data_IF_958021132119
#
_entry.id   IF_958021132119
#
_cell.length_a   1.000
_cell.length_b   1.000
_cell.length_c   1.000
_cell.angle_alpha   90.00
_cell.angle_beta   90.00
_cell.angle_gamma   90.00
#
_symmetry.space_group_name_H-M   'P 1'
#
loop_
_entity.id
_entity.type
_entity.pdbx_description
1 polymer ?
#
# COMPACT_ATOMS: atom_id res chain seq x y z
N UNK A 1 -51.72 48.47 -58.64
CA UNK A 1 -52.27 48.79 -57.03
C UNK A 1 -51.48 47.54 -56.82
N UNK A 2 -50.33 47.53 -56.18
CA UNK A 2 -50.15 46.19 -55.13
C UNK A 2 -49.67 46.89 -53.58
N UNK A 3 -50.57 46.18 -52.59
CA UNK A 3 -50.94 46.26 -51.16
C UNK A 3 -49.31 45.50 -50.57
N UNK A 4 -48.31 46.22 -50.15
CA UNK A 4 -47.35 46.22 -49.25
C UNK A 4 -48.33 45.68 -47.74
N UNK A 5 -48.12 44.49 -47.25
CA UNK A 5 -48.56 44.56 -45.51
C UNK A 5 -47.14 44.37 -44.98
N UNK A 6 -46.72 45.28 -44.25
CA UNK A 6 -45.80 45.24 -43.01
C UNK A 6 -46.02 44.43 -42.09
N UNK A 7 -45.40 42.90 -41.61
CA UNK A 7 -45.17 42.78 -40.48
C UNK A 7 -44.41 42.89 -39.02
N UNK A 8 -44.69 43.56 -38.56
CA UNK A 8 -44.26 44.13 -37.38
C UNK A 8 -43.55 42.91 -36.34
N UNK A 9 -42.33 42.34 -36.31
CA UNK A 9 -42.06 41.55 -35.73
C UNK A 9 -41.32 42.20 -34.29
N UNK A 10 -42.34 41.71 -33.12
CA UNK A 10 -42.06 42.14 -31.69
C UNK A 10 -41.46 41.62 -31.03
N UNK A 11 -39.83 41.35 -31.07
CA UNK A 11 -38.96 41.24 -29.98
C UNK A 11 -39.13 41.45 -28.28
N UNK A 12 -39.70 40.52 -27.97
CA UNK A 12 -40.09 40.53 -26.42
C UNK A 12 -38.96 39.80 -25.77
N UNK A 13 -38.08 40.97 -25.40
CA UNK A 13 -36.77 40.76 -24.62
C UNK A 13 -37.27 40.68 -23.27
N UNK A 14 -37.13 38.98 -22.91
CA UNK A 14 -37.13 38.45 -21.57
C UNK A 14 -35.78 38.74 -21.03
N UNK A 15 -35.98 40.16 -20.15
CA UNK A 15 -35.20 39.98 -18.79
C UNK A 15 -35.00 39.10 -17.91
N UNK A 16 -34.21 38.07 -18.09
CA UNK A 16 -33.64 37.00 -16.83
C UNK A 16 -33.14 37.87 -15.73
N UNK A 17 -33.86 38.38 -14.98
CA UNK A 17 -33.62 39.04 -13.85
C UNK A 17 -32.88 37.82 -12.90
N UNK A 18 -31.65 37.92 -12.90
CA UNK A 18 -30.92 36.90 -11.93
C UNK A 18 -31.12 37.01 -10.72
N UNK A 19 -32.19 36.40 -10.10
CA UNK A 19 -32.29 36.38 -8.85
C UNK A 19 -30.51 36.54 -7.76
N UNK A 20 -30.31 37.25 -7.54
CA UNK A 20 -29.13 37.70 -6.34
C UNK A 20 -28.61 36.48 -5.69
N UNK A 21 -28.10 35.76 -5.68
CA UNK A 21 -27.63 34.29 -5.21
C UNK A 21 -27.44 34.45 -3.75
N UNK A 22 -27.94 33.77 -2.84
CA UNK A 22 -28.80 33.90 -1.30
C UNK A 22 -27.55 33.63 -0.69
N UNK A 23 -26.95 34.89 0.11
CA UNK A 23 -25.60 34.55 0.37
C UNK A 23 -25.77 33.41 1.54
N UNK A 24 -25.14 32.16 1.75
CA UNK A 24 -25.35 31.30 2.72
C UNK A 24 -25.11 31.52 3.62
N UNK A 25 -25.77 30.96 5.00
CA UNK A 25 -25.70 31.33 6.41
C UNK A 25 -24.84 30.77 7.21
N UNK A 26 -24.42 30.95 8.21
CA UNK A 26 -22.98 31.15 9.09
C UNK A 26 -23.05 29.41 9.47
N UNK A 27 -24.04 28.77 9.58
CA UNK A 27 -24.21 27.19 9.71
C UNK A 27 -23.61 26.34 8.35
N UNK A 28 -24.09 26.99 7.41
CA UNK A 28 -23.81 26.61 6.07
C UNK A 28 -22.02 26.67 5.87
N UNK A 29 -21.69 27.99 6.14
CA UNK A 29 -20.69 28.25 5.51
C UNK A 29 -19.32 27.24 6.49
N UNK A 30 -19.94 27.03 8.02
CA UNK A 30 -19.43 26.21 8.75
C UNK A 30 -19.20 24.73 8.40
N UNK A 31 -20.31 24.27 7.77
CA UNK A 31 -20.59 22.76 7.23
C UNK A 31 -19.57 22.59 6.35
N UNK A 32 -19.41 23.30 5.54
CA UNK A 32 -18.55 23.92 4.27
C UNK A 32 -16.93 23.52 4.62
N UNK A 33 -16.76 24.58 5.56
CA UNK A 33 -15.37 24.89 5.97
C UNK A 33 -15.03 23.02 6.79
N UNK A 34 -16.09 22.78 7.66
CA UNK A 34 -15.27 21.42 8.20
C UNK A 34 -15.30 20.42 7.63
N UNK A 35 -16.54 20.19 6.35
CA UNK A 35 -15.84 19.23 5.16
C UNK A 35 -15.00 19.42 4.59
N UNK A 36 -14.59 20.35 4.01
CA UNK A 36 -13.32 20.62 2.89
C UNK A 36 -11.99 20.20 3.83
N UNK A 37 -12.42 20.54 5.27
CA UNK A 37 -10.75 20.62 6.00
C UNK A 37 -10.54 19.18 5.96
N UNK A 38 -11.85 18.39 6.52
CA UNK A 38 -11.77 16.53 6.57
C UNK A 38 -11.67 15.88 5.50
N UNK A 39 -12.22 16.58 4.11
CA UNK A 39 -11.07 15.93 3.00
C UNK A 39 -10.10 15.81 3.05
N UNK A 40 -9.38 17.17 2.97
CA UNK A 40 -7.94 17.19 3.23
C UNK A 40 -7.23 16.90 4.22
N UNK A 41 -7.77 16.43 5.43
CA UNK A 41 -6.81 15.56 6.72
C UNK A 41 -6.89 14.08 6.05
N UNK A 42 -8.22 13.60 5.45
CA UNK A 42 -8.36 11.98 4.98
C UNK A 42 -7.25 12.18 4.38
N UNK A 43 -7.08 13.13 3.12
CA UNK A 43 -5.79 12.82 1.80
C UNK A 43 -4.54 12.55 2.41
N UNK A 44 -4.09 13.91 3.30
CA UNK A 44 -3.08 13.76 3.74
C UNK A 44 -2.71 13.01 4.98
N UNK A 45 -3.35 12.53 5.90
CA UNK A 45 -3.20 11.12 7.00
C UNK A 45 -3.59 10.01 6.10
N UNK A 46 -3.88 9.69 4.87
CA UNK A 46 -3.99 8.00 4.61
C UNK A 46 -2.47 7.02 4.82
N UNK A 47 -1.61 7.98 4.82
CA UNK A 47 -0.41 6.94 4.86
C UNK A 47 -0.21 6.40 6.77
N UNK A 48 -0.52 7.75 7.76
CA UNK A 48 -0.37 7.56 8.53
C UNK A 48 -1.45 6.73 9.15
N UNK A 49 -2.92 6.75 8.71
CA UNK A 49 -4.24 6.02 9.25
C UNK A 49 -3.64 4.46 8.78
N UNK A 50 -3.25 4.24 7.91
CA UNK A 50 -3.12 3.07 6.52
C UNK A 50 -1.74 2.13 7.67
N UNK A 51 -0.91 2.77 7.97
CA UNK A 51 0.27 2.60 9.46
C UNK A 51 -0.80 2.15 10.81
N UNK A 52 -1.52 2.71 11.32
CA UNK A 52 -2.84 2.57 12.39
C UNK A 52 -3.19 1.46 12.45
N UNK A 53 -3.80 1.23 11.28
CA UNK A 53 -4.83 -0.06 10.59
C UNK A 53 -4.29 -1.29 11.31
N UNK A 54 -2.89 -1.08 10.31
CA UNK A 54 -2.43 -2.41 10.38
C UNK A 54 -1.90 -2.69 11.82
N UNK A 55 -0.96 -1.64 12.08
CA UNK A 55 -0.70 -2.20 13.62
C UNK A 55 -1.67 -2.15 14.63
N UNK A 56 -3.31 -1.65 14.46
CA UNK A 56 -4.19 -2.22 14.88
C UNK A 56 -4.92 -3.69 14.94
N UNK A 57 -4.69 -3.77 13.47
CA UNK A 57 -4.69 -5.55 13.31
C UNK A 57 -4.16 -6.28 13.96
N UNK A 58 -2.77 -5.94 14.23
CA UNK A 58 -1.48 -6.73 15.10
C UNK A 58 -2.11 -6.89 16.63
N UNK A 59 -2.53 -5.68 17.35
CA UNK A 59 -3.41 -5.76 18.46
C UNK A 59 -4.61 -6.84 18.62
N UNK A 60 -5.44 -6.28 18.24
CA UNK A 60 -7.05 -6.84 18.04
C UNK A 60 -7.28 -8.00 17.18
N UNK A 61 -6.47 -8.32 16.58
CA UNK A 61 -6.09 -10.24 16.17
C UNK A 61 -5.31 -10.90 15.78
N UNK A 62 -4.31 -10.15 16.31
CA UNK A 62 -2.90 -11.43 16.60
C UNK A 62 -2.09 -11.13 18.11
N UNK A 63 -3.18 -10.53 19.05
CA UNK A 63 -2.75 -10.11 20.63
C UNK A 63 -1.08 -9.94 20.38
N UNK A 64 -0.63 -9.14 19.65
CA UNK A 64 0.77 -8.18 19.54
C UNK A 64 0.54 -7.02 20.00
N UNK A 65 1.82 -6.30 20.11
CA UNK A 65 2.04 -5.43 20.78
C UNK A 65 3.34 -4.96 20.09
N UNK A 66 3.48 -3.29 20.16
CA UNK A 66 5.30 -2.95 19.95
C UNK A 66 6.31 -3.40 20.54
N UNK A 67 7.48 -3.26 19.10
CA UNK A 67 8.45 -4.28 19.12
C UNK A 67 8.49 -5.41 19.18
N UNK A 68 7.32 -5.65 18.88
CA UNK A 68 6.97 -7.71 18.81
C UNK A 68 7.01 -7.36 16.86
N UNK A 69 7.41 -8.53 16.39
CA UNK A 69 6.88 -9.11 15.18
C UNK A 69 5.90 -9.57 14.91
N UNK A 70 5.10 -9.22 14.36
CA UNK A 70 3.86 -10.04 13.87
C UNK A 70 4.47 -10.92 12.75
N UNK A 71 3.33 -11.75 12.30
CA UNK A 71 4.30 -13.15 11.29
C UNK A 71 3.00 -13.69 10.42
N UNK A 72 3.49 -14.62 9.44
CA UNK A 72 2.79 -15.86 8.77
C UNK A 72 3.47 -16.86 8.54
N UNK A 73 3.05 -17.98 9.67
CA UNK A 73 3.94 -18.88 9.84
C UNK A 73 3.54 -20.08 8.32
N UNK A 74 3.34 -20.02 7.28
CA UNK A 74 2.80 -20.60 6.29
C UNK A 74 2.98 -19.23 5.35
N UNK A 75 2.27 -19.58 3.70
CA UNK A 75 1.95 -18.79 2.57
C UNK A 75 0.58 -18.40 3.41
N UNK A 76 0.87 -16.89 3.26
CA UNK A 76 -0.80 -16.18 3.60
C UNK A 76 -2.09 -16.30 2.43
N UNK A 77 -3.35 -16.87 2.88
CA UNK A 77 -4.33 -16.90 2.07
C UNK A 77 -5.02 -15.36 1.92
N UNK A 78 -6.36 -15.15 2.08
CA UNK A 78 -7.07 -13.73 1.79
C UNK A 78 -7.43 -13.55 3.16
N UNK A 79 -7.51 -14.14 3.92
CA UNK A 79 -6.88 -13.86 6.04
C UNK A 79 -6.08 -12.68 5.63
N UNK A 80 -5.07 -12.18 5.01
CA UNK A 80 -4.02 -11.00 4.91
C UNK A 80 -5.42 -10.29 4.05
N UNK A 81 -6.01 -9.01 4.96
CA UNK A 81 -6.37 -8.03 4.29
C UNK A 81 -5.39 -7.21 4.61
N UNK A 82 -4.34 -6.87 4.24
CA UNK A 82 -3.67 -5.57 3.97
C UNK A 82 -3.95 -5.37 2.51
N UNK A 83 -3.68 -3.85 2.30
CA UNK A 83 -3.42 -3.26 0.68
C UNK A 83 -2.26 -4.58 -0.11
N UNK A 84 -2.47 -4.91 -1.05
CA UNK A 84 -1.90 -5.72 -2.35
C UNK A 84 -0.97 -6.64 -1.23
N UNK A 85 -1.06 -7.10 -0.89
CA UNK A 85 -0.35 -8.68 -0.13
C UNK A 85 0.11 -9.03 -1.17
N UNK A 86 1.30 -9.76 -0.63
CA UNK A 86 2.11 -10.56 -1.49
C UNK A 86 2.04 -12.10 -0.56
N UNK A 87 0.81 -13.27 -1.35
CA UNK A 87 0.57 -14.38 -0.66
C UNK A 87 1.79 -15.85 -1.60
N UNK A 88 2.74 -15.18 -2.18
CA UNK A 88 3.86 -15.90 -2.40
C UNK A 88 5.54 -15.79 -1.74
N UNK A 89 5.15 -15.24 -0.53
CA UNK A 89 6.23 -15.41 0.50
C UNK A 89 6.09 -15.02 1.98
N UNK A 90 6.68 -15.32 2.75
CA UNK A 90 6.30 -15.23 4.44
C UNK A 90 7.00 -13.53 5.21
N UNK A 91 5.68 -12.96 5.33
CA UNK A 91 5.85 -12.28 5.79
C UNK A 91 5.86 -11.95 7.42
N UNK A 92 6.94 -10.89 8.00
CA UNK A 92 7.56 -10.71 9.04
C UNK A 92 7.52 -8.97 9.15
N UNK A 93 6.62 -8.63 10.14
CA UNK A 93 6.18 -7.31 10.05
C UNK A 93 6.45 -6.59 11.57
N UNK A 94 7.84 -6.18 11.99
CA UNK A 94 8.31 -5.54 13.23
C UNK A 94 7.55 -4.29 13.29
N UNK A 95 6.67 -4.09 14.01
CA UNK A 95 5.90 -2.73 14.55
C UNK A 95 6.78 -2.37 16.20
N UNK A 96 7.50 -1.06 15.64
CA UNK A 96 8.61 -0.59 16.54
C UNK A 96 7.92 0.65 17.54
N UNK A 97 8.06 1.37 18.46
CA UNK A 97 7.71 2.40 19.16
C UNK A 97 9.03 2.80 20.07
N UNK A 98 9.45 3.76 19.97
CA UNK A 98 11.09 4.35 20.21
C UNK A 98 10.73 5.14 21.83
N UNK A 99 9.52 5.57 21.83
CA UNK A 99 8.81 7.03 22.72
C UNK A 99 9.33 6.15 24.00
N UNK A 100 9.17 5.13 24.59
CA UNK A 100 8.76 4.55 25.73
C UNK A 100 10.12 3.24 25.90
N UNK A 101 10.94 3.53 25.13
CA UNK A 101 12.17 1.83 24.73
C UNK A 101 13.59 2.71 24.25
N UNK A 102 12.84 3.50 23.87
CA UNK A 102 14.59 4.44 23.37
C UNK A 102 14.52 4.02 21.90
N UNK A 103 16.04 4.50 21.49
CA UNK A 103 16.42 3.62 20.66
C UNK A 103 15.99 1.93 20.30
N UNK A 104 15.71 2.04 19.10
CA UNK A 104 15.21 -0.07 18.98
C UNK A 104 15.94 -0.32 17.62
N UNK A 105 16.41 -1.47 17.94
CA UNK A 105 17.68 -2.64 17.12
C UNK A 105 16.77 -3.69 16.01
N UNK A 106 16.44 -3.75 15.13
CA UNK A 106 16.38 -4.79 14.10
C UNK A 106 17.34 -5.11 13.80
N UNK A 107 17.46 -6.44 14.09
CA UNK A 107 19.01 -7.63 13.67
C UNK A 107 18.67 -8.52 12.84
N UNK A 108 19.40 -7.60 11.28
CA UNK A 108 18.66 -8.72 10.29
C UNK A 108 19.84 -10.35 10.45
N UNK A 109 19.54 -11.26 10.09
CA UNK A 109 20.11 -12.05 10.25
C UNK A 109 21.01 -12.08 8.63
N UNK A 110 22.26 -13.02 8.37
CA UNK A 110 23.00 -12.95 7.38
C UNK A 110 22.39 -13.88 5.96
N UNK A 111 22.25 -13.96 5.05
CA UNK A 111 21.62 -14.62 3.60
C UNK A 111 22.42 -15.61 3.83
N UNK A 112 22.75 -17.16 4.57
CA UNK A 112 23.18 -18.19 4.73
C UNK A 112 22.45 -19.35 4.11
N UNK A 113 21.30 -19.19 4.71
CA UNK A 113 20.48 -20.61 4.22
C UNK A 113 19.28 -20.19 4.34
N UNK A 114 18.87 -18.82 3.95
CA UNK A 114 17.47 -18.16 3.62
C UNK A 114 18.27 -16.90 3.22
N UNK A 115 16.93 -15.48 3.11
CA UNK A 115 17.02 -14.21 2.57
C UNK A 115 15.87 -13.61 2.58
N UNK A 116 16.24 -12.48 3.97
CA UNK A 116 15.41 -11.28 3.85
C UNK A 116 15.35 -10.61 3.36
N UNK A 117 14.35 -9.86 3.06
CA UNK A 117 14.23 -8.53 2.00
C UNK A 117 13.10 -7.70 2.51
N UNK A 118 13.16 -6.46 2.63
CA UNK A 118 12.46 -5.66 2.75
C UNK A 118 12.45 -4.07 3.39
N UNK A 119 11.83 -2.97 3.98
CA UNK A 119 12.13 -1.76 3.88
C UNK A 119 12.27 -1.51 5.69
N UNK A 120 12.77 -0.71 6.27
CA UNK A 120 11.96 -0.50 7.32
C UNK A 120 11.96 0.78 7.48
N UNK A 121 10.51 1.89 7.91
CA UNK A 121 9.89 2.92 7.56
C UNK A 121 9.58 3.35 9.22
N UNK A 122 9.56 4.94 8.76
CA UNK A 122 8.67 5.54 10.02
C UNK A 122 7.29 5.14 9.52
N UNK A 123 6.43 5.86 10.75
CA UNK A 123 5.08 6.16 10.84
C UNK A 123 4.43 6.40 9.68
N UNK A 124 4.85 7.06 9.15
CA UNK A 124 3.93 8.35 7.89
C UNK A 124 4.40 7.39 6.41
N UNK A 125 5.29 5.89 6.65
CA UNK A 125 5.75 5.50 5.63
C UNK A 125 6.66 5.41 4.96
N UNK A 126 7.64 6.33 5.08
CA UNK A 126 8.98 6.88 4.13
C UNK A 126 9.84 6.02 5.02
N UNK A 127 10.55 5.48 4.04
CA UNK A 127 11.82 4.33 3.93
C UNK A 127 12.66 5.20 4.69
N UNK A 128 13.31 4.42 5.36
CA UNK A 128 14.67 5.07 6.25
C UNK A 128 15.66 3.99 5.76
N UNK A 129 15.32 2.36 5.40
CA UNK A 129 16.55 2.03 4.74
C UNK A 129 16.19 0.32 3.85
N UNK A 130 16.66 0.00 3.12
CA UNK A 130 15.99 -1.48 2.96
C UNK A 130 17.22 -2.38 3.28
N UNK A 131 16.84 -3.44 3.43
CA UNK A 131 17.57 -4.57 4.35
C UNK A 131 17.93 -5.56 3.35
N UNK A 132 19.09 -6.39 3.45
CA UNK A 132 19.03 -7.90 2.71
C UNK A 132 19.75 -7.55 1.26
N UNK A 133 19.74 -8.45 0.32
CA UNK A 133 20.88 -8.60 -0.37
C UNK A 133 20.95 -7.33 -1.75
N UNK A 134 19.80 -7.18 -1.68
CA UNK A 134 19.06 -5.64 -2.60
C UNK A 134 19.58 -4.16 -1.50
N UNK A 135 19.96 -4.54 -0.38
CA UNK A 135 19.95 -3.48 0.90
C UNK A 135 21.21 -2.87 1.08
N UNK A 136 21.16 -2.08 2.23
CA UNK A 136 22.62 -1.36 2.35
C UNK A 136 23.59 -2.83 2.84
N UNK A 137 22.96 -3.88 3.80
CA UNK A 137 23.85 -4.96 4.51
C UNK A 137 24.42 -6.19 3.13
N UNK A 138 24.23 -6.04 2.01
CA UNK A 138 24.54 -6.22 0.46
C UNK A 138 24.31 -7.98 1.04
N UNK A 139 22.91 -8.11 1.86
CA UNK A 139 22.92 -9.82 2.65
C UNK A 139 24.19 -10.36 3.84
N UNK A 140 24.75 -9.52 3.82
CA UNK A 140 26.05 -9.73 5.15
C UNK A 140 25.09 -9.78 6.43
N UNK A 141 23.78 -9.22 6.39
CA UNK A 141 23.29 -9.26 6.99
C UNK A 141 23.32 -7.54 8.21
N UNK A 142 22.57 -7.28 9.45
CA UNK A 142 23.21 -5.95 10.26
C UNK A 142 22.12 -5.76 10.97
N UNK A 143 22.72 -5.07 11.75
CA UNK A 143 22.42 -4.26 13.38
C UNK A 143 21.92 -3.06 12.72
N UNK A 144 20.16 -2.25 12.53
CA UNK A 144 19.52 -1.71 12.36
C UNK A 144 18.92 -0.43 13.07
N UNK A 145 19.63 0.16 13.89
CA UNK A 145 18.91 1.36 15.00
C UNK A 145 18.15 2.46 14.45
N UNK A 146 17.17 2.15 14.76
CA UNK A 146 16.50 3.25 14.42
C UNK A 146 15.88 4.41 16.18
N UNK A 147 16.43 5.41 15.89
CA UNK A 147 16.65 6.49 16.62
C UNK A 147 15.13 7.35 16.67
N UNK A 148 14.91 7.75 18.02
CA UNK A 148 13.94 8.58 18.24
C UNK A 148 13.98 9.62 17.87
N UNK A 149 12.94 10.54 17.20
CA UNK A 149 12.88 12.11 16.55
C UNK A 149 13.80 12.87 17.83
N UNK A 150 14.78 13.66 17.35
CA UNK A 150 15.06 14.56 17.78
C UNK A 150 16.60 13.85 18.64
N UNK A 151 16.49 12.76 18.78
CA UNK A 151 17.96 12.05 19.14
C UNK A 151 19.15 12.67 19.11
N UNK A 152 19.51 13.28 20.68
CA UNK A 152 21.34 13.82 19.78
C UNK A 152 22.15 13.06 20.75
N UNK A 153 22.37 11.90 20.98
CA UNK A 153 22.92 11.10 21.36
C UNK A 153 24.29 10.88 19.98
N UNK A 154 25.00 10.23 20.05
CA UNK A 154 26.00 9.59 19.10
C UNK A 154 25.65 8.32 19.27
N UNK A 155 25.33 7.63 18.10
CA UNK A 155 25.28 6.28 17.99
C UNK A 155 26.32 5.09 18.13
N UNK A 156 26.13 4.11 18.62
CA UNK A 156 27.29 3.29 18.93
C UNK A 156 27.83 2.96 17.70
N UNK A 157 29.10 2.31 17.47
CA UNK A 157 29.54 1.75 16.15
C UNK A 157 28.88 0.71 15.82
N UNK A 158 28.86 -0.01 14.84
CA UNK A 158 28.63 -1.15 14.06
C UNK A 158 27.18 -1.51 13.86
N UNK A 159 25.96 0.05 13.96
CA UNK A 159 25.29 0.00 13.46
C UNK A 159 24.60 0.83 12.02
N UNK A 160 24.01 0.10 11.43
CA UNK A 160 23.24 0.77 10.33
C UNK A 160 22.34 1.84 11.05
N UNK A 161 22.22 3.60 11.38
CA UNK A 161 21.75 3.95 12.01
C UNK A 161 21.11 4.94 11.00
N UNK A 162 19.60 4.87 11.36
CA UNK A 162 18.13 5.13 11.09
C UNK A 162 17.19 6.49 12.18
N UNK A 163 17.67 7.90 12.15
CA UNK A 163 16.97 8.48 12.54
C UNK A 163 15.44 8.66 11.56
N UNK A 164 14.20 9.10 12.64
CA UNK A 164 12.89 8.75 12.31
C UNK A 164 12.44 9.66 12.85
N UNK A 165 11.53 10.05 11.64
CA UNK A 165 10.89 11.51 12.12
C UNK A 165 9.47 11.37 13.02
N UNK A 166 9.39 9.95 13.63
CA UNK A 166 8.41 9.48 14.07
C UNK A 166 8.64 8.66 15.31
N UNK A 167 8.12 8.49 16.49
CA UNK A 167 8.35 7.76 16.96
C UNK A 167 7.98 5.95 17.13
N UNK A 168 7.29 6.02 16.51
CA UNK A 168 6.51 4.78 16.04
C UNK A 168 7.07 4.45 14.29
N UNK A 169 7.05 3.36 14.13
CA UNK A 169 7.79 2.67 12.99
C UNK A 169 7.34 1.26 12.67
N UNK A 170 7.60 0.48 11.05
CA UNK A 170 7.72 -1.00 10.96
C UNK A 170 8.64 -1.02 10.33
N UNK A 171 8.73 -2.53 9.91
CA UNK A 171 9.42 -2.74 9.22
C UNK A 171 8.42 -3.72 7.75
N UNK A 172 8.58 -3.79 6.38
CA UNK A 172 7.89 -4.86 5.71
C UNK A 172 8.86 -6.00 5.12
N UNK A 173 9.11 -6.74 6.15
CA UNK A 173 9.71 -7.66 5.76
C UNK A 173 9.42 -9.28 5.48
N UNK A 174 9.83 -9.86 4.44
CA UNK A 174 9.75 -11.10 3.93
C UNK A 174 10.74 -11.98 3.76
N UNK A 175 10.70 -13.44 4.24
CA UNK A 175 11.57 -14.21 4.09
C UNK A 175 11.58 -14.80 2.61
N UNK A 176 12.64 -15.15 2.05
CA UNK A 176 12.19 -15.79 0.13
C UNK A 176 12.45 -16.93 0.42
N UNK A 177 11.27 -17.25 -0.46
CA UNK A 177 11.25 -18.64 -0.79
C UNK A 177 12.57 -18.84 -2.21
N UNK A 178 12.65 -20.60 -1.95
CA UNK A 178 13.39 -20.97 -3.44
C UNK A 178 12.69 -22.02 -4.13
N UNK A 179 11.37 -22.44 -3.54
CA UNK A 179 10.35 -23.14 -4.10
C UNK A 179 8.67 -22.53 -3.65
N UNK A 180 7.89 -23.21 -4.33
CA UNK A 180 6.62 -22.75 -3.43
C UNK A 180 6.15 -24.12 -2.72
N UNK A 181 6.68 -24.90 -2.16
CA UNK A 181 6.74 -26.35 -1.50
C UNK A 181 6.40 -25.71 0.24
N UNK A 182 5.61 -26.55 0.83
CA UNK A 182 5.27 -26.19 2.29
C UNK A 182 6.40 -26.20 3.02
N UNK A 183 7.37 -26.93 2.31
CA UNK A 183 8.61 -27.31 3.08
C UNK A 183 9.62 -26.55 3.52
N UNK A 184 9.58 -25.64 1.94
CA UNK A 184 10.46 -24.34 1.81
C UNK A 184 9.62 -23.20 2.68
N UNK A 185 8.26 -22.99 2.46
CA UNK A 185 7.87 -22.23 3.81
C UNK A 185 8.05 -22.01 4.84
N UNK A 186 8.12 -23.52 5.21
CA UNK A 186 8.26 -24.35 6.97
C UNK A 186 9.98 -23.52 6.92
N UNK A 187 10.82 -23.75 6.12
CA UNK A 187 12.23 -23.45 6.22
C UNK A 187 11.91 -21.67 6.23
N UNK A 188 11.57 -21.03 5.35
CA UNK A 188 11.41 -19.74 5.43
C UNK A 188 10.87 -18.58 6.76
N UNK A 189 10.33 -19.94 7.21
CA UNK A 189 9.47 -19.34 8.18
C UNK A 189 10.06 -19.18 9.27
N UNK A 190 10.87 -20.44 9.67
CA UNK A 190 11.96 -20.78 10.23
C UNK A 190 13.13 -19.25 10.69
N UNK A 191 13.90 -19.77 9.22
CA UNK A 191 14.93 -18.51 8.89
C UNK A 191 14.53 -17.04 9.21
N UNK A 192 13.07 -16.88 9.23
CA UNK A 192 12.59 -15.35 9.47
C UNK A 192 12.91 -15.15 10.84
N UNK A 193 12.30 -16.20 11.32
CA UNK A 193 12.40 -16.33 12.88
C UNK A 193 13.60 -15.74 13.85
N UNK A 194 15.12 -15.86 12.89
CA UNK A 194 16.30 -15.14 13.17
C UNK A 194 16.43 -14.15 13.20
N UNK A 195 15.18 -13.10 12.98
CA UNK A 195 14.93 -11.61 12.87
C UNK A 195 14.99 -11.21 14.57
N UNK A 196 15.83 -10.35 15.04
CA UNK A 196 15.36 -9.76 16.60
C UNK A 196 15.05 -8.46 16.81
N UNK A 197 13.84 -8.07 17.62
CA UNK A 197 13.73 -6.75 17.86
C UNK A 197 14.00 -6.37 19.86
N UNK A 198 14.75 -5.76 20.08
CA UNK A 198 15.00 -5.35 21.38
C UNK A 198 15.59 -4.09 21.33
N UNK A 199 15.04 -2.70 22.78
CA UNK A 199 16.01 -1.67 22.38
C UNK A 199 17.52 -1.77 22.47
N UNK A 200 17.90 -0.66 22.44
CA UNK A 200 19.39 -0.70 22.37
C UNK A 200 20.34 -0.31 24.03
N UNK A 201 19.48 -0.30 25.30
CA UNK A 201 19.45 -0.25 26.19
C UNK A 201 20.06 -1.76 26.76
N UNK A 202 19.15 -2.61 26.19
CA UNK A 202 19.51 -4.32 26.05
C UNK A 202 20.74 -5.12 24.98
N UNK A 203 21.13 -4.07 24.31
CA UNK A 203 21.83 -4.79 23.18
C UNK A 203 23.08 -5.41 24.27
N UNK A 204 23.70 -5.42 25.36
CA UNK A 204 24.85 -6.72 25.80
C UNK A 204 24.40 -7.70 26.08
N UNK A 205 23.06 -7.97 26.24
CA UNK A 205 22.18 -9.41 26.61
C UNK A 205 20.76 -8.91 25.73
N UNK A 206 20.37 -8.90 24.50
CA UNK A 206 18.94 -9.19 23.83
C UNK A 206 18.01 -9.73 24.51
N UNK A 207 16.35 -9.69 24.92
CA UNK A 207 15.54 -10.51 24.95
C UNK A 207 15.18 -11.05 24.43
N UNK A 208 14.24 -12.56 24.12
CA UNK A 208 14.37 -13.35 23.20
C UNK A 208 12.91 -12.01 22.31
N UNK A 209 13.10 -12.12 21.30
CA UNK A 209 11.98 -11.43 20.19
C UNK A 209 10.83 -12.46 20.22
N UNK A 210 9.71 -11.55 20.82
CA UNK A 210 7.82 -12.17 20.48
C UNK A 210 7.32 -11.90 19.29
N UNK A 211 7.03 -13.30 18.57
CA UNK A 211 6.33 -13.34 17.33
C UNK A 211 4.97 -14.29 17.88
N UNK A 212 4.23 -12.99 17.16
CA UNK A 212 2.76 -12.97 17.14
C UNK A 212 2.58 -13.74 15.73
N UNK A 213 1.84 -14.89 15.94
CA UNK A 213 1.31 -15.71 14.25
C UNK A 213 -0.02 -15.28 13.97
N UNK A 214 -0.48 -14.40 12.77
CA UNK A 214 -1.23 -13.95 12.24
C UNK A 214 -2.16 -14.87 11.35
N UNK A 215 -1.56 -16.35 10.76
CA UNK A 215 -1.95 -16.83 9.43
C UNK A 215 -3.17 -17.37 9.97
N UNK A 216 -3.78 -17.90 10.66
CA UNK A 216 -4.85 -18.48 11.39
C UNK A 216 -6.33 -17.10 11.44
N UNK A 217 -5.79 -16.01 11.92
CA UNK A 217 -7.01 -14.74 12.13
C UNK A 217 -6.92 -14.10 10.89
N UNK A 218 -8.29 -12.96 10.68
CA UNK A 218 -8.05 -12.63 9.71
C UNK A 218 -7.57 -11.66 9.80
N UNK A 219 -6.71 -11.16 9.66
CA UNK A 219 -5.78 -9.52 9.65
C UNK A 219 -6.08 -8.55 8.69
N UNK A 220 -7.19 -7.59 9.36
CA UNK A 220 -8.05 -6.93 8.46
C UNK A 220 -7.59 -5.53 8.71
N UNK A 221 -6.66 -4.53 7.84
CA UNK A 221 -6.12 -3.34 8.17
C UNK A 221 -7.06 -2.65 6.97
N UNK A 222 -8.24 -2.83 6.29
CA UNK A 222 -8.89 -2.21 5.04
C UNK A 222 -9.37 -0.90 5.53
N UNK A 223 -9.47 0.09 4.92
CA UNK A 223 -8.73 1.29 5.64
C UNK A 223 -10.89 1.61 5.45
N UNK A 224 -11.36 2.11 6.79
CA UNK A 224 -13.19 2.08 6.66
C UNK A 224 -12.87 3.82 6.26
N UNK A 225 -13.69 4.58 5.30
CA UNK A 225 -14.27 5.42 4.91
C UNK A 225 -15.37 6.29 5.45
N UNK A 226 -15.35 6.05 6.96
CA UNK A 226 -16.38 6.77 7.87
C UNK A 226 -15.08 7.69 9.54
N UNK A 227 -15.83 7.96 10.07
CA UNK A 227 -15.59 8.61 11.01
C UNK A 227 -14.51 7.48 11.94
N UNK A 228 -14.60 6.02 11.50
CA UNK A 228 -13.38 5.47 12.23
C UNK A 228 -11.73 5.84 11.39
N UNK A 229 -12.20 6.15 10.37
CA UNK A 229 -10.47 6.70 9.93
C UNK A 229 -10.09 7.88 10.79
N UNK A 230 -10.93 8.98 11.22
CA UNK A 230 -10.25 10.22 11.77
C UNK A 230 -10.30 9.98 13.19
N UNK A 231 -10.65 8.88 13.85
CA UNK A 231 -9.93 8.09 15.15
C UNK A 231 -9.00 7.38 14.86
N UNK A 232 -8.65 6.61 14.03
CA UNK A 232 -7.26 6.33 13.21
C UNK A 232 -6.44 7.54 13.32
N UNK A 233 -6.80 8.50 12.47
CA UNK A 233 -5.83 9.76 12.30
C UNK A 233 -5.08 10.94 13.72
N UNK A 234 -6.85 10.77 14.56
CA UNK A 234 -6.33 11.12 16.25
C UNK A 234 -5.41 9.95 16.70
N UNK A 235 -5.58 9.09 17.04
CA UNK A 235 -4.42 8.27 17.77
C UNK A 235 -2.74 8.65 17.15
N UNK A 236 -2.58 8.47 15.65
CA UNK A 236 -1.51 9.10 15.16
C UNK A 236 -0.70 10.03 15.73
N UNK A 237 -1.78 11.37 15.68
CA UNK A 237 -1.43 12.23 16.08
C UNK A 237 -1.34 12.74 17.70
N UNK A 238 -2.04 11.95 18.31
CA UNK A 238 -1.64 11.94 19.60
C UNK A 238 -0.30 11.25 20.44
N UNK A 239 -0.10 9.79 18.93
CA UNK A 239 1.50 9.29 19.56
C UNK A 239 2.60 10.32 19.09
N UNK A 240 2.79 10.63 17.94
CA UNK A 240 3.68 11.57 16.75
C UNK A 240 4.02 12.95 17.09
N UNK A 241 4.96 13.55 17.09
CA UNK A 241 5.65 14.81 17.08
C UNK A 241 4.80 15.21 15.50
N UNK A 242 4.78 16.98 15.42
CA UNK A 242 4.36 17.62 14.99
C UNK A 242 5.81 17.72 14.10
N UNK A 243 5.48 17.11 12.47
CA UNK A 243 6.50 17.82 11.49
C UNK A 243 7.01 19.08 11.35
N UNK A 244 8.01 19.72 10.68
CA UNK A 244 7.61 21.41 10.40
C UNK A 244 6.70 21.36 9.30
N UNK A 245 7.13 20.10 8.39
CA UNK A 245 6.23 20.74 6.75
C UNK A 245 4.79 20.21 7.22
N UNK A 246 4.14 19.48 8.31
CA UNK A 246 2.87 19.07 8.50
C UNK A 246 2.13 20.77 9.43
N UNK A 247 3.00 21.46 9.66
CA UNK A 247 2.18 22.35 10.99
C UNK A 247 1.05 23.36 10.71
N UNK A 248 1.09 23.19 9.17
CA UNK A 248 -0.46 23.92 8.73
C UNK A 248 -1.77 23.20 9.17
N UNK A 249 -1.46 21.48 9.07
CA UNK A 249 -2.32 20.93 9.53
C UNK A 249 -3.05 20.99 10.93
N UNK A 250 -2.38 21.41 11.62
CA UNK A 250 -2.69 21.90 13.21
C UNK A 250 -3.79 22.50 13.46
N UNK A 251 -3.97 23.87 12.63
CA UNK A 251 -5.34 24.03 13.14
C UNK A 251 -6.64 23.71 11.82
N UNK A 252 -6.74 23.04 10.94
CA UNK A 252 -7.02 22.27 10.16
C UNK A 252 -7.80 21.16 10.96
N UNK A 253 -7.12 20.35 11.34
CA UNK A 253 -7.29 18.91 12.47
C UNK A 253 -8.23 19.79 13.41
N UNK A 254 -8.02 20.86 13.99
CA UNK A 254 -8.53 21.26 15.27
C UNK A 254 -10.06 21.63 14.88
N UNK A 255 -10.41 21.93 13.85
CA UNK A 255 -11.93 22.52 13.13
C UNK A 255 -12.71 21.19 13.17
N UNK A 256 -11.88 20.22 13.23
CA UNK A 256 -12.73 18.88 13.13
C UNK A 256 -12.24 17.51 14.11
N UNK A 257 -12.17 18.40 15.41
CA UNK A 257 -11.94 17.88 16.57
C UNK A 257 -10.75 17.07 17.12
N UNK A 258 -9.99 17.24 16.09
CA UNK A 258 -8.56 16.47 16.56
C UNK A 258 -7.57 17.32 16.85
N UNK A 259 -7.29 17.16 17.92
CA UNK A 259 -6.21 18.12 18.71
C UNK A 259 -5.43 17.22 19.39
N UNK A 260 -4.23 17.65 19.63
CA UNK A 260 -2.95 16.70 20.49
C UNK A 260 -3.10 17.00 22.07
N UNK A 261 -3.25 16.05 23.23
CA UNK A 261 -3.60 16.01 24.03
C UNK A 261 -4.83 16.15 24.31
N UNK A 262 -6.08 16.11 23.33
CA UNK A 262 -7.51 16.27 23.35
C UNK A 262 -7.99 14.92 23.04
N UNK A 263 -9.29 14.23 23.64
CA UNK A 263 -9.91 13.20 23.36
C UNK A 263 -11.09 13.57 21.99
N UNK A 264 -10.55 12.98 21.39
CA UNK A 264 -11.43 12.84 19.77
C UNK A 264 -12.59 12.47 20.09
N UNK A 265 -13.94 13.16 20.45
CA UNK A 265 -15.22 13.14 20.84
C UNK A 265 -16.06 14.10 20.07
N UNK A 266 -16.21 14.28 18.53
CA UNK A 266 -17.44 14.62 17.95
C UNK A 266 -18.70 14.22 18.42
N UNK A 267 -19.80 15.42 17.91
CA UNK A 267 -20.84 15.25 18.02
C UNK A 267 -21.60 15.02 17.25
N UNK A 268 -23.01 14.08 16.73
CA UNK A 268 -23.89 13.67 15.67
C UNK A 268 -23.82 14.45 14.57
N UNK A 269 -23.67 16.01 14.54
CA UNK A 269 -23.28 16.76 13.24
C UNK A 269 -22.17 16.44 12.90
N UNK A 270 -21.31 16.51 14.10
CA UNK A 270 -19.72 16.61 13.50
C UNK A 270 -19.57 14.86 13.03
N UNK A 271 -20.03 14.45 13.59
CA UNK A 271 -19.95 12.69 12.91
C UNK A 271 -20.82 12.67 11.74
N UNK A 272 -21.66 13.15 11.39
CA UNK A 272 -22.11 13.23 9.95
C UNK A 272 -21.47 13.92 8.71
N UNK A 273 -20.76 14.72 8.96
CA UNK A 273 -19.68 15.54 8.23
C UNK A 273 -18.93 14.84 7.75
N UNK A 274 -18.05 14.42 9.01
CA UNK A 274 -16.96 13.11 9.19
C UNK A 274 -17.29 12.19 8.27
N UNK A 275 -18.31 11.57 8.34
CA UNK A 275 -18.64 10.48 7.09
C UNK A 275 -18.86 10.75 6.00
N UNK A 276 -19.56 12.20 5.55
CA UNK A 276 -19.71 11.82 3.94
C UNK A 276 -17.99 12.54 3.62
N UNK A 277 -17.55 13.38 4.62
CA UNK A 277 -15.83 13.83 4.09
C UNK A 277 -14.66 12.44 3.94
N UNK A 278 -15.33 11.62 4.13
CA UNK A 278 -14.26 10.12 4.19
C UNK A 278 -14.53 9.29 2.96
N UNK A 279 -16.23 9.66 2.77
CA UNK A 279 -16.27 9.17 1.39
C UNK A 279 -15.98 9.92 0.12
N UNK A 280 -16.18 11.31 0.20
CA UNK A 280 -15.41 12.71 -0.66
C UNK A 280 -14.05 12.37 -0.80
N UNK A 281 -13.18 12.90 0.02
CA UNK A 281 -12.12 12.00 -0.20
C UNK A 281 -11.75 10.62 -0.80
N UNK A 282 -12.42 9.73 -0.78
CA UNK A 282 -12.41 7.79 -1.11
C UNK A 282 -12.40 8.22 -2.80
N UNK A 283 -13.85 9.19 -3.39
CA UNK A 283 -14.34 9.22 -4.33
C UNK A 283 -13.26 10.12 -5.20
N UNK A 284 -12.71 10.97 -4.37
CA UNK A 284 -11.89 11.72 -5.12
C UNK A 284 -10.48 10.95 -5.00
N UNK A 285 -9.87 10.27 -4.80
CA UNK A 285 -8.90 9.82 -4.89
C UNK A 285 -9.08 8.51 -5.74
N UNK A 286 -10.31 7.96 -6.06
CA UNK A 286 -10.44 7.04 -6.49
C UNK A 286 -10.78 7.60 -8.38
N UNK A 287 -11.16 8.66 -8.41
CA UNK A 287 -11.27 9.09 -9.81
C UNK A 287 -10.11 9.87 -10.36
N UNK A 288 -8.58 9.58 -9.26
CA UNK A 288 -7.27 9.78 -10.01
C UNK A 288 -6.85 8.25 -10.60
N UNK A 289 -7.07 7.52 -9.50
CA UNK A 289 -6.41 6.26 -9.53
C UNK A 289 -6.22 5.75 -10.92
N UNK A 290 -7.30 5.78 -11.54
CA UNK A 290 -6.42 5.15 -13.06
C UNK A 290 -5.34 6.02 -13.81
N UNK A 291 -5.16 7.67 -13.72
CA UNK A 291 -4.13 8.26 -14.04
C UNK A 291 -3.18 8.31 -13.49
N UNK A 292 -3.17 7.08 -12.44
CA UNK A 292 -1.51 6.79 -11.98
C UNK A 292 -0.92 5.33 -12.94
N UNK A 293 -1.55 4.84 -13.71
CA UNK A 293 -1.43 4.09 -14.60
C UNK A 293 -0.56 4.36 -16.32
N UNK A 294 0.24 4.92 -16.06
CA UNK A 294 1.51 5.16 -17.02
C UNK A 294 2.14 3.84 -17.15
N UNK A 295 1.89 3.70 -19.30
CA UNK A 295 2.61 2.28 -19.68
C UNK A 295 4.00 2.30 -19.26
N UNK A 296 4.47 1.09 -18.40
CA UNK A 296 5.90 0.72 -18.46
C UNK A 296 6.29 0.18 -19.79
N UNK A 297 5.62 -0.60 -20.61
CA UNK A 297 6.16 -0.67 -21.73
C UNK A 297 5.20 -0.25 -22.99
N UNK A 298 5.69 0.24 -24.08
CA UNK A 298 4.75 1.16 -25.15
C UNK A 298 3.76 0.63 -25.41
N UNK A 299 2.55 1.47 -25.43
CA UNK A 299 1.43 0.50 -26.06
C UNK A 299 0.34 -0.59 -25.04
N UNK A 300 1.40 -0.72 -23.97
CA UNK A 300 0.75 -1.83 -22.86
C UNK A 300 -0.30 -1.23 -21.77
N UNK A 301 -0.87 -2.08 -20.73
CA UNK A 301 -1.73 -1.72 -19.74
C UNK A 301 -1.00 -1.86 -18.29
N UNK A 302 0.15 -2.33 -18.40
CA UNK A 302 1.18 -2.86 -17.76
C UNK A 302 1.80 -1.54 -16.74
N UNK A 303 1.52 -1.18 -15.81
CA UNK A 303 1.99 0.49 -15.16
C UNK A 303 2.96 0.33 -14.19
N UNK A 304 4.08 0.98 -13.55
CA UNK A 304 4.40 0.89 -12.14
C UNK A 304 3.12 1.26 -11.52
N UNK A 305 2.70 0.57 -9.97
CA UNK A 305 1.57 1.51 -9.43
C UNK A 305 2.12 2.16 -8.57
N UNK A 306 3.01 3.37 -8.76
CA UNK A 306 3.04 4.15 -7.95
C UNK A 306 3.75 5.62 -8.62
N UNK A 307 2.98 6.79 -7.84
CA UNK A 307 2.84 8.00 -9.00
C UNK A 307 4.60 8.84 -8.76
N UNK A 308 4.92 8.90 -9.74
CA UNK A 308 6.59 9.40 -9.69
C UNK A 308 6.98 10.53 -8.89
N UNK A 309 6.30 11.71 -8.79
CA UNK A 309 6.37 12.66 -7.41
C UNK A 309 6.37 11.82 -6.36
N UNK A 310 5.72 11.18 -6.24
CA UNK A 310 5.70 10.29 -4.67
C UNK A 310 7.05 9.60 -4.63
N UNK A 311 7.63 8.78 -5.42
CA UNK A 311 8.72 8.26 -5.30
C UNK A 311 9.99 9.01 -5.14
N UNK A 312 10.23 9.65 -6.00
CA UNK A 312 10.92 11.35 -5.77
C UNK A 312 10.94 11.36 -4.25
N UNK A 313 9.99 11.68 -3.94
CA UNK A 313 9.86 12.68 -2.37
C UNK A 313 10.34 11.18 -1.31
N UNK A 314 9.46 10.22 -1.64
CA UNK A 314 9.87 9.59 -0.58
C UNK A 314 11.30 8.62 -0.29
N UNK A 315 12.18 8.98 -1.68
CA UNK A 315 13.78 8.37 -1.83
C UNK A 315 14.45 9.40 -1.40
N UNK A 316 13.76 10.92 -0.98
CA UNK A 316 15.02 11.99 -0.75
C UNK A 316 14.28 11.70 1.00
N UNK A 317 13.00 11.47 1.60
CA UNK A 317 12.75 11.66 2.83
C UNK A 317 11.79 12.89 2.51
N UNK A 318 11.58 13.38 1.34
CA UNK A 318 10.99 14.63 0.88
C UNK A 318 11.61 16.06 1.25
N UNK A 319 12.92 16.17 1.27
CA UNK A 319 14.03 17.00 1.51
C UNK A 319 13.76 18.26 0.27
N UNK A 320 13.34 18.01 -0.79
CA UNK A 320 12.64 19.37 -1.65
C UNK A 320 11.82 20.21 -0.88
N UNK A 321 12.27 21.24 -0.58
CA UNK A 321 11.72 22.77 0.19
C UNK A 321 10.31 22.87 -0.80
N UNK A 322 10.40 22.69 -1.74
CA UNK A 322 9.02 23.22 -2.58
C UNK A 322 8.18 22.70 -3.41
N UNK A 323 8.49 20.38 -3.43
CA UNK A 323 7.79 20.21 -3.42
C UNK A 323 7.17 18.82 -2.18
N UNK A 324 6.08 18.51 -1.61
CA UNK A 324 5.73 17.73 -0.63
C UNK A 324 4.38 17.16 -1.48
N UNK A 325 4.26 16.23 -2.19
CA UNK A 325 3.61 15.28 -3.02
C UNK A 325 2.37 14.46 -1.93
N UNK A 326 1.27 15.44 -1.29
CA UNK A 326 0.43 14.94 -0.12
C UNK A 326 -1.00 14.13 -1.32
N UNK A 327 -1.41 14.76 -2.05
CA UNK A 327 -2.41 13.89 -2.98
C UNK A 327 -1.58 12.08 -3.59
N UNK A 328 -0.44 12.16 -3.91
CA UNK A 328 0.47 11.18 -4.64
C UNK A 328 0.31 10.76 -3.52
N UNK A 329 1.02 10.66 -2.48
CA UNK A 329 0.93 10.15 -1.14
C UNK A 329 -0.32 9.33 -0.61
N UNK A 330 -1.31 10.16 -0.64
CA UNK A 330 -3.03 9.82 -0.04
C UNK A 330 -3.56 8.44 -0.91
N UNK A 331 -3.38 9.10 -2.40
CA UNK A 331 -3.33 8.15 -3.24
C UNK A 331 -3.11 6.76 -3.21
N UNK A 332 -1.69 6.84 -3.46
CA UNK A 332 -1.08 5.56 -3.07
C UNK A 332 -1.23 4.53 -2.02
N UNK A 333 -1.57 5.16 -1.07
CA UNK A 333 -1.83 4.20 0.16
C UNK A 333 -3.45 4.28 0.66
N UNK A 334 -4.04 4.04 -0.58
CA UNK A 334 -5.76 3.89 -0.61
C UNK A 334 -5.38 2.10 -1.65
N UNK A 335 -4.42 2.08 -2.25
CA UNK A 335 -4.36 0.34 -2.88
C UNK A 335 -3.13 -0.47 -2.85
N UNK A 336 -1.54 0.29 -2.63
CA UNK A 336 -0.53 -0.49 -2.22
C UNK A 336 0.55 0.40 -0.93
N UNK A 337 1.38 -0.69 -1.04
CA UNK A 337 2.48 -0.19 -0.21
C UNK A 337 3.46 -0.13 -1.34
N UNK A 338 3.94 1.06 -1.14
CA UNK A 338 5.40 1.25 -1.92
C UNK A 338 6.24 1.95 -0.91
N UNK A 339 7.46 0.94 -0.69
CA UNK A 339 8.02 1.09 0.83
C UNK A 339 9.44 0.67 0.08
N UNK A 340 10.06 1.18 -1.02
CA UNK A 340 11.65 0.91 -1.57
C UNK A 340 12.02 1.69 -1.48
N UNK A 341 13.26 1.80 -0.80
CA UNK A 341 14.31 3.37 -0.92
C UNK A 341 14.87 3.30 -2.13
N UNK A 342 15.68 2.28 -2.39
CA UNK A 342 16.16 1.77 -3.71
C UNK A 342 15.45 0.68 -4.46
N UNK A 343 14.81 1.39 -5.75
CA UNK A 343 13.42 1.27 -6.23
C UNK A 343 14.64 0.55 -7.36
N UNK A 344 13.79 -0.93 -7.72
CA UNK A 344 14.42 -1.44 -8.85
C UNK A 344 15.55 -2.38 -8.25
N UNK A 345 16.17 -2.67 -7.28
CA UNK A 345 17.46 -2.98 -7.27
C UNK A 345 16.77 -4.98 -6.24
N UNK A 346 15.59 -4.98 -5.50
CA UNK A 346 15.10 -6.21 -5.11
C UNK A 346 14.09 -6.81 -5.43
N UNK A 347 12.93 -5.62 -5.49
CA UNK A 347 11.87 -5.88 -6.47
C UNK A 347 11.40 -4.97 -7.62
N UNK A 348 10.50 -5.40 -8.38
CA UNK A 348 9.57 -4.82 -9.46
C UNK A 348 8.31 -5.02 -9.50
N UNK A 349 7.34 -3.61 -9.74
CA UNK A 349 5.96 -4.69 -9.95
C UNK A 349 5.86 -3.67 -11.06
N UNK A 350 4.72 -4.17 -12.09
CA UNK A 350 3.84 -3.89 -12.61
C UNK A 350 2.18 -4.32 -12.69
N UNK A 351 1.70 -3.49 -12.40
CA UNK A 351 -0.24 -3.35 -12.33
C UNK A 351 -1.01 -3.24 -13.72
N UNK A 352 -1.94 -3.88 -13.45
CA UNK A 352 -2.85 -3.53 -14.73
C UNK A 352 -4.40 -3.57 -13.85
N UNK A 353 -5.27 -2.80 -14.38
CA UNK A 353 -6.46 -2.79 -14.02
C UNK A 353 -7.48 -2.37 -15.23
N UNK A 354 -7.40 -3.12 -16.33
CA UNK A 354 -7.66 -3.09 -17.51
C UNK A 354 -7.05 -4.04 -18.26
N UNK A 355 -8.22 -4.70 -18.94
CA UNK A 355 -7.84 -5.60 -20.26
C UNK A 355 -6.74 -5.26 -21.34
N UNK A 356 -6.78 -5.99 -22.51
CA UNK A 356 -5.83 -5.62 -23.47
C UNK A 356 -6.64 -4.69 -23.94
N UNK A 357 -8.55 -4.61 -24.48
CA UNK A 357 -8.69 -3.74 -25.02
C UNK A 357 -9.67 -2.38 -23.98
N UNK A 358 -8.81 -2.02 -23.19
CA UNK A 358 -9.23 -1.46 -21.84
C UNK A 358 -10.55 -1.38 -21.53
N UNK A 359 -11.20 -2.02 -21.30
CA UNK A 359 -12.06 -2.78 -20.59
C UNK A 359 -11.33 -3.26 -19.10
N UNK A 360 -12.41 -2.43 -18.14
CA UNK A 360 -12.29 -2.89 -16.66
C UNK A 360 -12.48 -4.29 -16.10
N UNK A 361 -11.15 -5.69 -15.73
CA UNK A 361 -11.80 -6.82 -15.17
C UNK A 361 -12.76 -6.99 -14.63
N UNK A 362 -13.67 -7.90 -15.25
CA UNK A 362 -15.05 -8.29 -14.49
C UNK A 362 -14.77 -9.83 -13.99
N UNK A 363 -15.38 -10.04 -13.01
CA UNK A 363 -14.96 -10.99 -12.21
C UNK A 363 -15.84 -12.44 -12.48
N UNK A 364 -17.11 -12.03 -13.40
CA UNK A 364 -17.44 -13.21 -14.20
C UNK A 364 -16.82 -13.53 -15.57
N UNK A 365 -16.12 -13.12 -15.44
CA UNK A 365 -15.28 -13.31 -16.92
C UNK A 365 -13.89 -14.02 -16.56
N UNK A 366 -13.93 -14.44 -17.79
CA UNK A 366 -12.47 -15.03 -18.03
C UNK A 366 -11.23 -14.67 -18.62
N UNK A 367 -10.28 -14.59 -18.47
CA UNK A 367 -8.74 -13.76 -18.68
C UNK A 367 -8.08 -14.56 -19.01
N UNK A 368 -7.19 -14.46 -19.86
CA UNK A 368 -5.56 -15.29 -20.02
C UNK A 368 -4.79 -14.05 -19.76
N UNK A 369 -3.55 -14.06 -19.19
CA UNK A 369 -2.19 -13.74 -19.67
C UNK A 369 -1.11 -14.87 -19.37
N UNK A 370 -0.47 -14.62 -20.77
CA UNK A 370 0.97 -15.49 -21.64
C UNK A 370 1.78 -14.71 -20.85
N UNK A 371 2.41 -15.64 -19.56
CA UNK A 371 4.12 -15.04 -19.29
C UNK A 371 5.44 -16.11 -20.35
N UNK A 372 5.95 -14.76 -20.63
CA UNK A 372 6.75 -15.15 -21.93
C UNK A 372 7.90 -15.76 -20.93
N UNK A 373 8.56 -16.69 -21.50
CA UNK A 373 9.26 -17.91 -20.97
C UNK A 373 10.95 -16.71 -21.17
N UNK A 374 11.57 -17.25 -20.07
CA UNK A 374 13.12 -16.14 -19.46
C UNK A 374 12.61 -14.85 -18.99
N UNK A 375 11.98 -15.12 -18.60
CA UNK A 375 11.19 -13.74 -17.69
C UNK A 375 12.04 -13.42 -16.42
N UNK A 376 13.05 -12.13 -17.08
CA UNK A 376 14.41 -11.61 -16.46
C UNK A 376 14.20 -11.36 -14.61
N UNK A 377 14.27 -12.18 -14.45
CA UNK A 377 14.04 -12.46 -12.78
C UNK A 377 15.23 -13.39 -12.18
N UNK A 378 15.95 -13.01 -10.87
CA UNK A 378 17.27 -14.16 -10.72
C UNK A 378 16.62 -14.60 -9.20
N UNK A 379 15.36 -14.49 -8.66
CA UNK A 379 14.74 -15.04 -8.09
C UNK A 379 13.32 -15.37 -8.45
N UNK A 380 12.18 -15.08 -8.50
CA UNK A 380 10.79 -15.61 -9.17
C UNK A 380 10.06 -14.52 -9.86
N UNK A 381 8.71 -14.65 -10.18
CA UNK A 381 7.93 -13.96 -10.76
C UNK A 381 6.60 -14.58 -10.44
N UNK A 382 5.39 -13.33 -9.81
CA UNK A 382 3.72 -14.18 -9.81
C UNK A 382 3.44 -12.87 -10.06
N UNK A 383 1.77 -13.49 -10.39
CA UNK A 383 0.97 -12.93 -10.77
C UNK A 383 -0.02 -12.97 -9.81
N UNK A 384 -0.73 -11.49 -9.34
CA UNK A 384 -1.76 -11.57 -7.80
C UNK A 384 -2.90 -10.90 -8.16
N UNK A 385 -4.39 -11.72 -7.86
CA UNK A 385 -5.48 -11.20 -8.19
C UNK A 385 -6.20 -10.33 -6.86
N UNK A 386 -6.58 -8.94 -6.80
CA UNK A 386 -7.16 -8.07 -5.79
C UNK A 386 -8.71 -7.71 -5.87
N UNK A 387 -9.13 -7.98 -5.23
CA UNK A 387 -10.28 -7.25 -5.26
C UNK A 387 -10.25 -5.46 -5.18
N UNK A 388 -10.87 -5.20 -6.22
CA UNK A 388 -10.99 -3.68 -7.18
C UNK A 388 -11.41 -2.74 -5.48
N UNK A 389 -12.37 -3.04 -5.17
CA UNK A 389 -12.83 -2.08 -4.25
C UNK A 389 -12.33 -1.21 -2.69
N UNK A 390 -11.40 -2.65 -2.45
CA UNK A 390 -10.64 -3.20 -1.32
C UNK A 390 -9.19 -2.69 -1.41
N UNK A 391 -8.88 -3.48 -2.77
CA UNK A 391 -7.32 -3.69 -2.89
C UNK A 391 -6.59 -4.59 -1.95
N UNK A 392 -7.31 -5.68 -1.53
CA UNK A 392 -7.45 -6.56 -0.34
C UNK A 392 -7.14 -7.88 -1.51
N UNK A 393 -6.66 -9.27 -0.96
CA UNK A 393 -7.14 -10.42 -1.96
C UNK A 393 -8.44 -10.64 -1.45
N UNK A 394 -9.15 -11.29 -2.52
CA UNK A 394 -10.20 -11.86 -2.54
C UNK A 394 -10.57 -12.68 -1.76
N UNK A 395 -11.73 -11.91 -1.02
CA UNK A 395 -12.10 -12.70 0.37
C UNK A 395 -12.73 -14.50 0.12
N UNK A 396 -12.70 -15.41 0.74
CA UNK A 396 -12.85 -16.92 0.99
C UNK A 396 -12.31 -17.57 -0.84
N UNK A 397 -10.99 -16.81 -1.29
CA UNK A 397 -10.49 -17.53 -2.28
C UNK A 397 -8.87 -17.90 -1.12
N UNK A 398 -9.24 -19.44 -1.90
CA UNK A 398 -8.21 -20.68 -1.61
C UNK A 398 -6.77 -20.01 -2.45
N UNK A 399 -6.29 -19.56 -3.37
CA UNK A 399 -5.70 -19.27 -4.51
C UNK A 399 -5.52 -18.02 -5.06
N UNK A 400 -4.92 -16.67 -3.90
CA UNK A 400 -5.29 -15.51 -4.53
C UNK A 400 -4.15 -15.33 -6.10
N UNK A 401 -2.77 -16.34 -6.45
CA UNK A 401 -1.93 -15.77 -7.33
C UNK A 401 -1.73 -17.03 -7.50
N UNK A 402 -0.43 -17.22 -8.76
CA UNK A 402 0.40 -17.70 -9.21
C UNK A 402 2.03 -17.15 -9.63
N UNK A 403 2.67 -18.29 -9.03
CA UNK A 403 3.93 -17.71 -9.68
C UNK A 403 4.70 -18.78 -10.14
N UNK A 404 6.13 -18.39 -10.76
CA UNK A 404 7.46 -19.51 -11.21
C UNK A 404 7.06 -20.59 -10.10
N UNK A 405 7.19 -20.08 -8.95
CA UNK A 405 7.44 -21.68 -8.26
C UNK A 405 6.16 -22.51 -7.41
N UNK A 406 5.27 -21.94 -8.31
CA UNK A 406 3.87 -22.66 -8.28
C UNK A 406 4.20 -24.12 -8.25
N UNK A 407 3.30 -24.91 -7.57
CA UNK A 407 3.69 -26.62 -7.70
C UNK A 407 2.62 -26.91 -8.74
N UNK A 408 3.61 -27.46 -9.01
CA UNK A 408 2.45 -27.83 -11.29
C UNK A 408 1.92 -27.24 -11.83
N UNK A 409 3.14 -25.75 -11.72
CA UNK A 409 2.10 -25.17 -12.89
C UNK A 409 3.19 -25.63 -14.35
N UNK A 410 1.93 -25.60 -15.25
CA UNK A 410 2.10 -25.97 -16.69
C UNK A 410 2.60 -24.77 -17.33
N UNK A 411 3.73 -25.41 -18.24
CA UNK A 411 4.63 -24.55 -19.57
C UNK A 411 4.06 -24.83 -20.72
N UNK A 412 3.37 -23.60 -21.50
CA UNK A 412 3.26 -24.28 -23.46
C UNK A 412 4.62 -25.06 -23.74
N UNK A 413 4.68 -25.39 -25.13
CA UNK A 413 6.03 -26.33 -25.77
C UNK A 413 7.10 -25.29 -25.67
N UNK A 414 6.77 -23.79 -26.07
CA UNK A 414 7.96 -22.39 -25.93
C UNK A 414 8.31 -22.35 -24.73
N UNK A 415 7.84 -22.72 -23.55
CA UNK A 415 7.83 -22.53 -22.38
C UNK A 415 7.72 -21.41 -21.54
N UNK A 416 6.62 -20.73 -22.55
CA UNK A 416 5.82 -19.34 -21.59
C UNK A 416 4.66 -20.03 -21.31
N UNK A 417 3.83 -19.58 -20.00
CA UNK A 417 3.30 -20.28 -19.12
C UNK A 417 1.79 -18.94 -19.42
N UNK A 418 0.53 -19.89 -19.54
CA UNK A 418 -1.01 -19.64 -19.55
C UNK A 418 -1.35 -19.49 -18.16
N UNK A 419 -1.54 -17.95 -18.04
CA UNK A 419 -2.11 -18.06 -16.18
C UNK A 419 -3.83 -17.41 -16.84
N UNK A 420 -4.80 -18.12 -15.98
CA UNK A 420 -6.46 -17.77 -16.47
C UNK A 420 -6.71 -17.35 -15.11
N UNK A 421 -7.46 -16.17 -14.93
CA UNK A 421 -8.35 -15.31 -14.12
C UNK A 421 -9.90 -15.24 -14.53
N UNK A 422 -10.31 -16.33 -13.36
CA UNK A 422 -11.89 -16.17 -13.80
C UNK A 422 -12.82 -16.96 -12.35
N UNK A 423 -14.06 -16.90 -12.97
CA UNK A 423 -15.00 -17.53 -11.57
C UNK A 423 -14.82 -19.31 -11.48
N UNK A 424 -14.34 -19.68 -12.64
CA UNK A 424 -14.05 -21.35 -13.03
C UNK A 424 -12.71 -21.38 -13.70
N UNK A 425 -11.85 -22.30 -12.97
CA UNK A 425 -11.05 -22.87 -13.75
C UNK A 425 -11.24 -23.53 -15.51
N UNK A 426 -10.58 -23.37 -16.18
CA UNK A 426 -10.49 -24.09 -17.45
C UNK A 426 -10.06 -25.33 -17.29
N UNK A 427 -10.87 -26.39 -18.15
CA UNK A 427 -10.69 -27.92 -17.80
C UNK A 427 -9.10 -27.91 -18.03
N UNK A 428 -8.48 -28.70 -17.69
CA UNK A 428 -6.93 -29.26 -17.43
C UNK A 428 -6.11 -28.05 -17.06
N UNK A 429 -6.78 -27.25 -16.92
CA UNK A 429 -5.78 -25.87 -16.28
C UNK A 429 -6.12 -25.40 -14.63
N UNK A 430 -6.05 -26.21 -13.92
CA UNK A 430 -6.86 -25.89 -12.65
C UNK A 430 -5.48 -25.66 -11.76
N UNK A 431 -4.33 -25.89 -12.13
CA UNK A 431 -3.03 -25.47 -11.84
C UNK A 431 -2.47 -23.92 -12.38
N UNK A 432 -2.94 -23.78 -13.32
CA UNK A 432 -2.60 -22.63 -13.96
C UNK A 432 -3.72 -21.39 -13.51
N UNK A 433 -4.60 -21.61 -12.76
CA UNK A 433 -6.00 -20.76 -12.37
C UNK A 433 -6.06 -20.08 -11.41
N UNK A 434 -6.09 -18.49 -11.56
CA UNK A 434 -6.27 -17.90 -9.90
C UNK A 434 -8.07 -17.24 -10.13
N UNK A 435 -8.76 -17.23 -8.63
CA UNK A 435 -10.03 -17.64 -8.47
C UNK A 435 -10.14 -15.52 -8.48
N UNK A 436 -11.75 -15.65 -9.13
CA UNK A 436 -12.15 -14.34 -9.47
C UNK A 436 -13.54 -14.01 -8.55
N UNK A 437 -13.73 -13.32 -8.19
CA UNK A 437 -14.91 -13.09 -7.68
C UNK A 437 -16.62 -12.50 -8.39
N UNK A 438 -17.47 -13.46 -8.78
CA UNK A 438 -18.66 -13.08 -9.32
C UNK A 438 -19.04 -11.17 -8.87
N UNK A 439 -19.19 -11.05 -10.07
CA UNK A 439 -20.58 -9.75 -9.57
C UNK A 439 -19.39 -8.91 -8.89
N UNK A 440 -18.24 -8.55 -8.89
CA UNK A 440 -16.77 -7.86 -8.50
C UNK A 440 -15.92 -8.06 -9.74
N UNK A 441 -15.56 -6.53 -9.08
CA UNK A 441 -14.15 -5.81 -10.22
C UNK A 441 -12.96 -6.54 -9.63
N UNK A 442 -11.63 -6.82 -10.30
CA UNK A 442 -10.69 -6.95 -9.61
C UNK A 442 -9.33 -6.53 -10.55
N UNK A 443 -8.35 -5.98 -10.25
CA UNK A 443 -6.78 -6.35 -10.40
C UNK A 443 -5.91 -7.21 -10.52
N UNK A 444 -5.13 -6.95 -11.55
CA UNK A 444 -3.86 -7.51 -11.33
C UNK A 444 -2.66 -6.87 -11.50
N UNK A 445 -1.85 -7.72 -10.07
CA UNK A 445 -0.47 -6.91 -9.64
C UNK A 445 0.59 -7.80 -10.38
N UNK A 446 1.56 -8.12 -11.44
CA UNK A 446 2.93 -8.79 -11.51
C UNK A 446 4.46 -8.41 -10.57
N UNK A 447 4.66 -9.46 -10.00
CA UNK A 447 6.01 -9.41 -9.04
C UNK A 447 7.01 -9.59 -9.73
N UNK A 448 7.93 -8.62 -10.36
CA UNK A 448 9.28 -9.49 -10.59
C UNK A 448 10.35 -9.99 -9.11
N UNK A 449 10.97 -10.55 -8.01
CA UNK A 449 12.06 -10.63 -7.64
C UNK A 449 13.34 -10.84 -8.02
N UNK A 450 13.82 -9.72 -7.69
CA UNK A 450 15.05 -9.87 -8.64
C UNK A 450 15.37 -9.55 -9.79
N UNK A 451 15.00 -8.04 -10.14
CA UNK A 451 14.86 -8.30 -11.63
C UNK A 451 16.30 -8.07 -12.16
N UNK A 452 16.31 -8.28 -13.29
CA UNK A 452 17.41 -8.25 -14.00
C UNK A 452 17.56 -7.20 -15.13
N UNK A 453 18.48 -6.83 -15.48
CA UNK A 453 19.38 -5.07 -16.44
C UNK A 453 18.27 -5.37 -17.48
N UNK A 454 18.04 -6.73 -18.28
CA UNK A 454 17.56 -6.96 -19.14
C UNK A 454 15.92 -6.26 -19.47
N UNK A 455 15.51 -6.87 -18.14
CA UNK A 455 13.75 -6.45 -17.66
C UNK A 455 13.32 -4.53 -17.89
N UNK A 456 14.57 -3.71 -17.01
CA UNK A 456 14.21 -2.50 -17.87
C UNK A 456 15.13 -1.85 -19.26
N UNK A 457 15.81 -2.62 -19.60
CA UNK A 457 15.96 -2.19 -21.33
C UNK A 457 14.81 -3.21 -22.18
N UNK A 458 14.22 -3.13 -21.22
CA UNK A 458 12.53 -3.81 -22.47
C UNK A 458 12.74 -4.46 -23.66
N UNK A 459 13.97 -5.51 -22.99
CA UNK A 459 14.07 -6.95 -23.97
C UNK A 459 12.97 -7.99 -24.12
N UNK A 460 11.94 -7.85 -22.44
CA UNK A 460 11.45 -8.79 -22.47
C UNK A 460 10.19 -8.25 -22.15
N UNK A 461 8.85 -8.16 -22.99
CA UNK A 461 7.85 -7.37 -22.57
C UNK A 461 6.63 -8.10 -22.23
N UNK A 462 6.06 -7.91 -21.19
CA UNK A 462 4.70 -8.92 -20.47
C UNK A 462 3.63 -8.40 -21.43
N UNK A 463 2.86 -9.50 -22.24
CA UNK A 463 1.68 -9.01 -22.51
C UNK A 463 0.34 -8.87 -21.95
N UNK A 464 -0.13 -7.49 -22.63
CA UNK A 464 -1.67 -7.71 -21.63
C UNK A 464 -2.62 -8.75 -21.74
N UNK A 465 -3.23 -8.37 -20.38
CA UNK A 465 -4.23 -9.68 -19.66
C UNK A 465 -5.19 -9.63 -21.16
N UNK A 466 -5.76 -10.80 -22.05
CA UNK A 466 -6.77 -10.92 -22.90
C UNK A 466 -7.70 -11.35 -22.44
N UNK A 467 -9.28 -11.15 -22.64
CA UNK A 467 -10.53 -11.81 -22.11
C UNK A 467 -10.40 -13.08 -22.81
N UNK A 468 -10.77 -13.94 -22.47
CA UNK A 468 -11.10 -15.32 -23.34
C UNK A 468 -12.53 -15.32 -23.75
N UNK A 469 -13.18 -15.84 -24.51
CA UNK A 469 -14.43 -16.32 -25.28
C UNK A 469 -14.85 -17.33 -24.41
#
# INVERSE_FOLDING_TARGET
MKKAVFIALGLLLVSAASAPAQTPSADELNKRLIQGRAVEAAIWGMSAVNFDLMYQAMVREAKGGYNQIVYWSRLPDWKNQTLTPNPDSIYLIPFINTKDAGPVVIEIPPADDGSIVGTIMDAWQTPLEDVGPAGVDKGAGGKYLVLPPGHGEKAPDGYVVLPSSTYQGYALLRSILQSGSDADAAKAAAYGRRIKVYPLSQAANPPPTTFVDAIDVVYDSTIPYDVRFYQSLDRFVQAEPWLARDRAMIDQLRSIGIEKGKSFNPDAKTVAILNEAAREAHALLQSRYEGVFHPFFDGSRWALPAPPDYIKGAQTGYADPDAYPVDSRGLLFTYAFFTSKHVGEGQFYLMTIKDKDGNDFDGDKTYRLTVPPNAPVKLYWSATVYDRATHGLIRNQSRPSRSSQSVGLQKNADGSVDLFFGPKAPAGKETNWVPTNAGGRFEVLFRLYGPEKSFFEKKWVLPDIEKTN
#
